data_IF_066784949428
#
_entry.id   IF_066784949428
#
_cell.length_a   1.000
_cell.length_b   1.000
_cell.length_c   1.000
_cell.angle_alpha   90.00
_cell.angle_beta   90.00
_cell.angle_gamma   90.00
#
_symmetry.space_group_name_H-M   'P 1'
#
loop_
_entity.id
_entity.type
_entity.pdbx_description
1 polymer ?
#
# COMPACT_ATOMS: atom_id res chain seq x y z
N UNK A 1 -3.79 -9.91 -28.31
CA UNK A 1 -4.22 -8.42 -27.94
C UNK A 1 -5.27 -8.34 -26.97
N UNK A 2 -4.65 -8.37 -25.61
CA UNK A 2 -5.95 -8.42 -24.48
C UNK A 2 -6.36 -7.09 -24.00
N UNK A 3 -7.51 -6.69 -24.05
CA UNK A 3 -8.27 -5.92 -23.93
C UNK A 3 -8.17 -4.81 -22.72
N UNK A 4 -6.98 -3.77 -23.04
CA UNK A 4 -6.36 -2.81 -22.31
C UNK A 4 -7.78 -2.03 -22.14
N UNK A 5 -8.59 -2.01 -21.35
CA UNK A 5 -9.68 -0.71 -21.09
C UNK A 5 -9.19 0.63 -21.73
N UNK A 6 -9.66 1.05 -23.12
CA UNK A 6 -8.91 2.49 -23.57
C UNK A 6 -9.89 3.31 -22.90
N UNK A 7 -10.31 3.84 -21.84
CA UNK A 7 -10.67 4.62 -21.63
C UNK A 7 -9.81 6.01 -21.83
N UNK A 8 -8.89 6.00 -20.91
CA UNK A 8 -7.96 7.49 -21.20
C UNK A 8 -6.60 7.17 -21.88
N UNK A 9 -6.98 7.52 -23.41
CA UNK A 9 -5.74 7.19 -24.32
C UNK A 9 -4.50 7.99 -23.76
N UNK A 10 -3.52 7.34 -23.78
CA UNK A 10 -2.10 7.68 -23.72
C UNK A 10 -1.61 8.68 -24.13
N UNK A 11 -1.85 9.90 -23.95
CA UNK A 11 -0.60 10.41 -25.09
C UNK A 11 0.65 10.58 -25.49
N UNK A 12 0.79 11.22 -26.77
CA UNK A 12 2.75 10.92 -27.08
C UNK A 12 3.74 11.35 -26.37
N UNK A 13 3.30 12.17 -25.86
CA UNK A 13 4.56 13.39 -24.73
C UNK A 13 4.44 12.43 -23.19
N UNK A 14 3.47 11.99 -22.99
CA UNK A 14 3.30 10.77 -21.58
C UNK A 14 4.09 9.64 -21.90
N UNK A 15 3.55 9.05 -23.45
CA UNK A 15 4.47 7.96 -23.94
C UNK A 15 6.06 7.90 -23.89
N UNK A 16 6.48 9.10 -24.16
CA UNK A 16 7.99 9.58 -24.14
C UNK A 16 8.33 10.27 -22.92
N UNK A 17 7.51 10.40 -21.94
CA UNK A 17 8.06 11.06 -20.47
C UNK A 17 8.76 12.63 -21.03
N UNK A 18 8.05 13.36 -21.57
CA UNK A 18 8.43 14.08 -22.49
C UNK A 18 8.78 15.78 -21.30
N UNK A 19 9.64 16.05 -20.74
CA UNK A 19 9.83 16.87 -19.67
C UNK A 19 10.37 18.58 -20.08
N UNK A 20 10.07 18.45 -21.43
CA UNK A 20 10.65 19.97 -21.58
C UNK A 20 9.68 21.41 -21.57
N UNK A 21 8.63 21.06 -21.48
CA UNK A 21 7.48 22.19 -21.33
C UNK A 21 7.34 22.04 -18.95
N UNK A 22 8.12 21.34 -18.23
CA UNK A 22 7.73 21.41 -16.98
C UNK A 22 8.91 22.20 -16.10
N UNK A 23 9.82 23.25 -17.14
CA UNK A 23 10.99 23.94 -16.86
C UNK A 23 11.63 23.15 -15.42
N UNK A 24 11.76 23.80 -14.19
CA UNK A 24 12.12 23.15 -13.20
C UNK A 24 11.59 22.86 -12.35
N UNK A 25 10.61 22.29 -12.62
CA UNK A 25 9.25 22.21 -11.44
C UNK A 25 9.79 20.64 -11.03
N UNK A 26 10.73 19.66 -11.28
CA UNK A 26 10.98 18.72 -10.68
C UNK A 26 12.06 19.06 -9.58
N UNK A 27 12.59 19.81 -9.50
CA UNK A 27 13.60 20.27 -8.44
C UNK A 27 12.95 20.68 -7.69
N UNK A 28 11.62 21.31 -7.28
CA UNK A 28 11.19 21.31 -6.48
C UNK A 28 10.21 20.47 -5.16
N UNK A 29 10.49 19.42 -6.07
CA UNK A 29 10.12 18.29 -4.95
C UNK A 29 11.51 17.34 -4.03
N UNK A 30 11.13 16.84 -3.52
CA UNK A 30 12.26 16.42 -2.21
C UNK A 30 12.21 15.26 -2.76
N UNK A 31 13.29 14.23 -3.10
CA UNK A 31 14.03 13.39 -3.33
C UNK A 31 15.19 12.58 -2.25
N UNK A 32 14.84 11.66 -2.27
CA UNK A 32 15.88 10.78 -1.16
C UNK A 32 17.42 10.36 -1.52
N UNK A 33 18.25 11.82 -2.21
CA UNK A 33 19.64 11.80 -2.92
C UNK A 33 20.72 11.52 -1.99
N UNK A 34 20.26 12.01 -0.65
CA UNK A 34 21.48 12.27 0.11
C UNK A 34 22.39 11.32 0.07
N UNK A 35 22.42 10.10 0.10
CA UNK A 35 23.12 8.81 -0.13
C UNK A 35 24.14 8.57 -1.42
N UNK A 36 22.94 8.66 -2.58
CA UNK A 36 23.37 8.75 -3.94
C UNK A 36 24.38 9.80 -3.91
N UNK A 37 24.34 10.63 -3.72
CA UNK A 37 24.81 12.03 -3.82
C UNK A 37 26.36 11.48 -3.27
N UNK A 38 26.13 11.04 -1.71
CA UNK A 38 27.50 10.66 -0.98
C UNK A 38 28.34 9.72 -2.23
N UNK A 39 27.69 8.97 -2.70
CA UNK A 39 28.35 7.76 -3.15
C UNK A 39 29.04 8.23 -4.76
N UNK A 40 27.96 9.34 -5.45
CA UNK A 40 28.41 9.94 -6.80
C UNK A 40 30.13 10.69 -6.41
N UNK A 41 29.95 11.62 -5.07
CA UNK A 41 31.59 12.29 -4.78
C UNK A 41 32.39 11.63 -4.45
N UNK A 42 32.53 10.21 -3.73
CA UNK A 42 33.01 9.35 -3.52
C UNK A 42 34.11 8.31 -4.69
N UNK A 43 33.31 8.60 -5.91
CA UNK A 43 33.41 8.01 -6.95
C UNK A 43 33.04 6.44 -6.58
N UNK A 44 32.23 5.66 -6.12
CA UNK A 44 32.09 4.92 -5.95
C UNK A 44 31.63 3.69 -7.20
N UNK A 45 32.11 2.58 -7.16
CA UNK A 45 31.40 1.89 -8.68
C UNK A 45 30.01 1.84 -8.86
N UNK A 46 29.77 2.15 -9.62
CA UNK A 46 27.84 2.41 -10.00
C UNK A 46 27.57 0.64 -10.31
N UNK A 47 28.13 -0.38 -10.08
CA UNK A 47 28.02 -1.66 -10.37
C UNK A 47 27.73 -2.50 -8.70
N UNK A 48 28.50 -1.91 -7.70
CA UNK A 48 28.01 -2.08 -6.36
C UNK A 48 26.30 -1.88 -5.53
N UNK A 49 26.00 -2.84 -4.96
CA UNK A 49 24.97 -3.35 -4.67
C UNK A 49 24.14 -1.82 -4.32
N UNK A 50 24.65 -1.33 -3.69
CA UNK A 50 24.17 0.16 -2.80
C UNK A 50 24.52 2.02 -3.75
N UNK A 51 24.61 1.62 -4.81
CA UNK A 51 24.98 2.27 -5.81
C UNK A 51 23.92 2.03 -6.74
N UNK A 52 23.28 0.70 -6.93
CA UNK A 52 22.01 0.28 -7.82
C UNK A 52 20.90 0.62 -7.05
N UNK A 53 20.89 0.21 -5.54
CA UNK A 53 19.94 0.37 -5.04
C UNK A 53 19.16 2.17 -4.74
N UNK A 54 20.63 2.81 -3.98
CA UNK A 54 20.36 4.32 -4.22
C UNK A 54 19.35 4.59 -5.52
N UNK A 55 20.09 4.30 -6.66
CA UNK A 55 19.90 5.25 -7.85
C UNK A 55 18.63 4.63 -8.47
N UNK A 56 17.91 3.13 -8.05
CA UNK A 56 17.31 2.97 -8.41
C UNK A 56 15.80 3.88 -7.49
N UNK A 57 16.49 3.67 -6.13
CA UNK A 57 15.60 4.43 -5.48
C UNK A 57 14.79 5.83 -5.79
N UNK A 58 15.79 7.00 -6.30
CA UNK A 58 15.97 7.79 -7.03
C UNK A 58 14.89 8.25 -7.98
N UNK A 59 15.44 6.63 -9.33
CA UNK A 59 14.93 7.10 -10.48
C UNK A 59 13.22 6.85 -10.14
N UNK A 60 13.09 6.07 -9.39
CA UNK A 60 11.46 5.72 -8.86
C UNK A 60 10.82 6.60 -8.74
N UNK A 61 11.42 7.32 -7.56
CA UNK A 61 10.53 9.30 -7.01
C UNK A 61 10.61 10.24 -8.21
N UNK A 62 11.73 10.17 -9.27
CA UNK A 62 11.73 11.02 -10.15
C UNK A 62 10.71 10.29 -11.87
N UNK A 63 9.97 9.44 -11.79
CA UNK A 63 9.14 8.57 -12.70
C UNK A 63 7.97 9.23 -12.31
N UNK A 64 7.79 8.77 -10.73
CA UNK A 64 6.36 9.02 -10.13
C UNK A 64 6.32 10.66 -10.64
N UNK A 65 7.37 11.03 -10.00
CA UNK A 65 6.91 13.20 -10.58
C UNK A 65 6.59 13.69 -11.64
N UNK A 66 7.77 13.47 -12.22
CA UNK A 66 7.33 13.50 -14.00
C UNK A 66 6.24 12.92 -14.54
N UNK A 67 5.55 11.75 -14.19
CA UNK A 67 4.48 10.90 -14.90
C UNK A 67 3.13 12.13 -14.04
N UNK A 68 3.09 12.43 -12.54
CA UNK A 68 2.48 13.38 -11.97
C UNK A 68 1.88 14.69 -12.65
N UNK A 69 3.46 15.38 -12.66
CA UNK A 69 3.00 16.61 -13.60
C UNK A 69 2.56 16.68 -15.18
N UNK A 70 2.92 15.52 -15.73
CA UNK A 70 2.41 15.16 -16.91
C UNK A 70 0.92 14.91 -16.82
N UNK A 71 0.58 14.41 -15.88
CA UNK A 71 -1.10 14.01 -15.62
C UNK A 71 -1.49 15.09 -15.13
N UNK A 72 -1.07 16.31 -14.91
CA UNK A 72 -1.82 17.74 -14.03
C UNK A 72 -1.71 18.37 -15.37
N UNK A 73 -1.16 18.35 -17.04
CA UNK A 73 -1.30 18.78 -17.46
C UNK A 73 -2.21 17.99 -18.51
N UNK A 74 -2.06 16.59 -18.67
CA UNK A 74 -3.24 15.68 -19.42
C UNK A 74 -4.82 16.34 -18.68
N UNK A 75 -4.99 16.49 -17.51
CA UNK A 75 -5.84 16.80 -16.82
C UNK A 75 -6.73 18.52 -17.68
N UNK A 76 -5.66 19.39 -17.59
CA UNK A 76 -6.10 20.51 -18.54
C UNK A 76 -6.58 20.44 -19.56
N UNK A 77 -6.18 19.59 -20.20
CA UNK A 77 -6.63 19.37 -21.48
C UNK A 77 -7.68 18.18 -21.63
N UNK A 78 -8.20 17.61 -20.79
CA UNK A 78 -9.12 16.56 -21.22
C UNK A 78 -10.45 17.28 -20.61
N UNK A 79 -11.55 17.04 -21.01
CA UNK A 79 -12.89 17.58 -20.53
C UNK A 79 -13.63 16.35 -19.37
N UNK A 80 -13.08 15.41 -20.04
CA UNK A 80 -13.92 14.15 -19.28
C UNK A 80 -12.91 14.04 -17.33
N UNK A 81 -12.65 14.67 -17.01
CA UNK A 81 -11.79 15.21 -15.96
C UNK A 81 -12.12 16.29 -15.25
N UNK A 82 -13.18 16.09 -14.26
CA UNK A 82 -13.68 16.66 -14.08
C UNK A 82 -12.58 17.33 -12.62
N UNK A 83 -12.18 16.96 -12.13
CA UNK A 83 -11.02 17.49 -10.66
C UNK A 83 -10.35 16.45 -10.61
N UNK A 84 -9.42 17.18 -10.61
CA UNK A 84 -7.50 16.32 -10.17
C UNK A 84 -6.72 16.75 -9.00
N UNK A 85 -6.29 15.76 -7.89
CA UNK A 85 -5.99 15.89 -6.67
C UNK A 85 -4.40 16.53 -7.01
N UNK A 86 -4.12 18.01 -6.60
CA UNK A 86 -3.14 18.14 -6.18
C UNK A 86 -2.24 17.65 -4.71
N UNK A 87 -0.52 17.19 -5.58
CA UNK A 87 0.34 16.92 -4.31
C UNK A 87 1.44 17.64 -4.90
N UNK A 88 2.46 17.78 -3.66
CA UNK A 88 3.70 17.80 -3.87
C UNK A 88 3.97 19.40 -3.94
N UNK A 89 4.73 20.15 -4.79
CA UNK A 89 5.04 21.00 -4.65
C UNK A 89 3.61 22.13 -5.07
N UNK A 90 2.40 21.33 -5.57
CA UNK A 90 1.56 22.55 -6.14
C UNK A 90 0.36 22.47 -4.92
N UNK A 91 0.75 22.00 -3.90
CA UNK A 91 -0.22 22.15 -2.45
C UNK A 91 0.38 22.46 -1.48
N UNK A 92 -0.24 23.80 -0.78
CA UNK A 92 0.52 23.90 0.88
C UNK A 92 0.17 22.49 1.87
N UNK A 93 1.26 21.90 2.56
CA UNK A 93 0.75 21.74 3.65
C UNK A 93 0.15 21.99 4.54
N UNK A 94 -1.52 22.36 4.14
CA UNK A 94 -2.25 22.69 5.17
C UNK A 94 -2.32 21.85 6.21
N UNK A 95 -1.52 22.49 7.08
CA UNK A 95 -1.08 21.75 8.74
C UNK A 95 -2.32 22.61 9.11
N UNK A 96 -3.66 23.10 8.98
CA UNK A 96 -3.74 24.11 9.77
C UNK A 96 -4.98 23.61 10.35
N UNK A 97 -5.63 22.30 9.47
CA UNK A 97 -6.55 21.24 10.54
C UNK A 97 -6.71 20.10 11.39
N UNK A 98 -5.42 19.93 11.83
CA UNK A 98 -4.97 18.62 11.57
C UNK A 98 -6.12 17.08 11.55
N UNK A 99 -6.18 17.00 10.33
CA UNK A 99 -7.52 16.25 10.29
C UNK A 99 -6.80 14.58 10.17
N UNK A 100 -7.62 14.34 10.85
CA UNK A 100 -7.55 12.68 11.92
C UNK A 100 -8.02 11.73 10.79
N UNK A 101 -9.07 11.77 9.96
CA UNK A 101 -9.57 11.34 8.89
C UNK A 101 -9.94 12.05 7.56
N UNK A 102 -9.96 11.02 6.59
CA UNK A 102 -10.22 11.54 5.52
C UNK A 102 -8.67 11.78 4.33
N UNK A 103 -8.79 12.03 2.98
CA UNK A 103 -7.82 12.50 1.65
C UNK A 103 -6.85 13.46 2.21
N UNK A 104 -5.73 13.38 2.78
CA UNK A 104 -4.89 14.53 2.68
C UNK A 104 -3.48 14.36 1.96
N UNK A 105 -2.88 15.44 2.33
CA UNK A 105 -1.34 15.19 1.83
C UNK A 105 -0.84 14.92 3.38
N UNK A 106 0.02 14.20 3.06
CA UNK A 106 0.92 13.84 4.09
C UNK A 106 2.33 14.25 4.00
N UNK A 107 3.00 14.24 5.04
CA UNK A 107 4.63 14.97 5.10
C UNK A 107 5.47 14.88 4.42
N UNK A 108 5.48 13.44 3.82
CA UNK A 108 6.43 13.22 2.31
C UNK A 108 5.28 13.61 1.25
N UNK A 109 4.24 14.54 1.29
CA UNK A 109 3.79 15.23 0.39
C UNK A 109 2.99 14.41 -0.88
N UNK A 110 2.90 13.19 -0.06
CA UNK A 110 1.74 12.45 -1.10
C UNK A 110 0.34 12.52 -0.79
N UNK A 111 -0.57 11.92 -1.36
CA UNK A 111 -1.75 11.74 -1.23
C UNK A 111 -2.36 10.89 -0.79
N UNK A 112 -2.40 10.74 0.57
CA UNK A 112 -3.05 9.76 1.84
C UNK A 112 -4.43 9.55 2.02
N UNK A 113 -4.82 8.19 2.38
CA UNK A 113 -5.81 8.03 3.25
C UNK A 113 -5.72 7.92 4.76
N UNK A 114 -6.21 9.15 5.23
CA UNK A 114 -5.42 8.88 6.48
C UNK A 114 -6.81 8.90 7.70
N UNK A 115 -6.72 7.28 8.17
CA UNK A 115 -7.48 7.06 9.43
C UNK A 115 -6.87 7.15 11.46
N UNK A 116 -7.29 8.07 11.79
CA UNK A 116 -6.16 8.36 13.11
C UNK A 116 -5.00 8.60 12.66
N UNK A 117 -4.19 8.25 13.35
CA UNK A 117 -2.48 8.60 13.17
C UNK A 117 -2.35 7.71 12.33
N UNK A 118 -2.67 7.10 11.28
CA UNK A 118 -2.03 6.08 10.01
C UNK A 118 -2.72 6.43 8.85
N UNK A 119 -1.71 6.17 7.86
CA UNK A 119 -1.77 6.34 6.55
C UNK A 119 -1.91 4.88 5.95
N UNK A 120 -3.55 4.46 5.33
CA UNK A 120 -3.85 3.44 4.90
C UNK A 120 -3.49 2.86 3.81
N UNK A 121 -3.51 4.40 2.86
CA UNK A 121 -2.88 3.84 1.25
C UNK A 121 -2.67 4.75 1.16
N UNK A 122 -1.44 5.27 0.26
CA UNK A 122 -0.87 6.38 -0.48
C UNK A 122 -1.09 6.47 -2.51
N UNK A 123 -1.52 7.23 -2.63
CA UNK A 123 -1.60 7.48 -4.37
C UNK A 123 -0.46 8.31 -4.96
N UNK A 124 -0.37 8.04 -6.28
CA UNK A 124 0.71 8.74 -7.07
C UNK A 124 0.29 9.66 -7.39
N UNK A 125 -1.30 9.63 -8.15
CA UNK A 125 -2.22 10.34 -8.57
C UNK A 125 -3.64 9.84 -8.18
N UNK A 126 -4.30 11.14 -8.23
CA UNK A 126 -5.54 10.95 -8.44
C UNK A 126 -6.47 11.93 -9.46
N UNK A 127 -7.50 11.66 -9.54
CA UNK A 127 -8.56 12.05 -10.44
C UNK A 127 -9.85 12.03 -10.52
N UNK A 128 -11.18 12.66 -10.78
CA UNK A 128 -12.23 12.36 -10.89
C UNK A 128 -12.93 12.24 -12.18
N UNK A 129 -13.78 11.59 -12.36
CA UNK A 129 -14.59 12.27 -13.74
C UNK A 129 -16.26 12.21 -13.24
N UNK A 130 -16.96 12.38 -14.45
CA UNK A 130 -18.33 12.56 -13.76
C UNK A 130 -18.85 11.53 -13.11
N UNK A 131 -18.39 10.46 -13.22
CA UNK A 131 -19.17 9.03 -12.12
C UNK A 131 -17.66 7.87 -12.38
N UNK A 132 -16.62 8.63 -11.63
CA UNK A 132 -15.87 7.97 -11.03
C UNK A 132 -14.47 8.38 -10.46
N UNK A 133 -13.86 7.65 -9.60
CA UNK A 133 -12.70 7.77 -8.82
C UNK A 133 -11.59 7.21 -9.74
N UNK A 134 -10.63 8.12 -10.31
CA UNK A 134 -9.42 7.04 -10.88
C UNK A 134 -8.52 7.29 -9.84
N UNK A 135 -7.33 6.38 -9.50
CA UNK A 135 -6.18 6.33 -9.03
C UNK A 135 -4.75 5.88 -9.79
N UNK A 136 -4.07 6.58 -9.51
CA UNK A 136 -3.08 6.23 -10.43
C UNK A 136 -2.02 5.62 -9.87
N UNK A 137 -1.19 4.69 -10.33
CA UNK A 137 -0.03 3.80 -10.23
C UNK A 137 0.66 3.58 -11.05
N UNK A 138 1.86 4.25 -10.79
CA UNK A 138 3.35 4.31 -11.72
C UNK A 138 4.81 3.24 -11.06
N UNK A 139 5.01 2.94 -11.67
CA UNK A 139 6.44 1.92 -11.43
C UNK A 139 7.24 1.72 -12.50
N UNK A 140 8.90 1.78 -12.29
CA UNK A 140 9.97 1.62 -13.19
C UNK A 140 10.21 0.24 -13.06
N UNK A 141 9.13 -0.58 -12.24
CA UNK A 141 9.88 -2.46 -11.94
C UNK A 141 9.11 -2.99 -12.98
N UNK A 142 9.61 -4.18 -13.28
CA UNK A 142 9.23 -4.76 -13.97
C UNK A 142 8.40 -6.15 -13.91
N UNK A 143 8.62 -6.42 -13.26
CA UNK A 143 7.51 -7.44 -12.07
C UNK A 143 6.21 -7.11 -11.88
N UNK A 144 4.86 -6.80 -12.23
CA UNK A 144 3.62 -6.44 -11.96
C UNK A 144 2.60 -7.01 -10.69
N UNK A 145 3.61 -8.23 -10.01
CA UNK A 145 3.12 -9.39 -9.44
C UNK A 145 2.35 -8.42 -7.82
N UNK A 146 3.30 -7.90 -7.30
CA UNK A 146 3.52 -7.06 -5.74
C UNK A 146 2.39 -5.74 -6.40
N UNK A 147 2.54 -5.48 -7.35
CA UNK A 147 1.19 -4.40 -7.40
C UNK A 147 0.23 -4.97 -7.96
N UNK A 148 -0.50 -5.81 -7.59
CA UNK A 148 -1.82 -6.28 -7.87
C UNK A 148 -2.45 -5.98 -6.41
N UNK A 149 -1.66 -6.82 -5.70
CA UNK A 149 -2.31 -6.67 -4.35
C UNK A 149 -2.07 -5.34 -3.70
N UNK A 150 -1.25 -4.11 -4.00
CA UNK A 150 -2.02 -2.55 -3.99
C UNK A 150 -2.75 -2.45 -4.41
N UNK A 151 -3.40 -2.57 -5.48
CA UNK A 151 -4.54 -2.50 -6.42
C UNK A 151 -5.85 -2.81 -5.79
N UNK A 152 -5.77 -4.22 -5.24
CA UNK A 152 -6.77 -4.86 -4.73
C UNK A 152 -7.03 -3.88 -3.02
N UNK A 153 -6.22 -3.52 -2.66
CA UNK A 153 -6.30 -2.75 -1.60
C UNK A 153 -6.84 -1.16 -1.76
N UNK A 154 -6.15 -0.56 -2.53
CA UNK A 154 -6.39 0.72 -3.04
C UNK A 154 -7.93 0.51 -3.45
N UNK A 155 -8.69 -0.09 -4.38
CA UNK A 155 -9.75 -0.14 -4.95
C UNK A 155 -10.73 -0.83 -3.84
N UNK A 156 -10.66 -1.40 -2.84
CA UNK A 156 -11.19 -1.96 -1.93
C UNK A 156 -11.45 -0.71 -0.91
N UNK A 157 -10.85 0.16 -0.48
CA UNK A 157 -10.38 1.37 0.04
C UNK A 157 -11.34 2.16 -0.42
N UNK A 158 -11.02 2.82 -1.56
CA UNK A 158 -12.16 3.46 -2.02
C UNK A 158 -13.29 3.41 -2.03
N UNK A 159 -13.55 2.36 -2.92
CA UNK A 159 -15.29 1.88 -2.78
C UNK A 159 -16.03 1.81 -1.40
N UNK A 160 -15.69 1.75 -0.46
CA UNK A 160 -15.63 2.41 0.53
C UNK A 160 -16.20 4.03 1.16
N UNK A 161 -14.75 4.71 0.51
CA UNK A 161 -14.73 5.83 0.83
C UNK A 161 -15.68 6.87 -0.14
N UNK A 162 -16.03 6.23 -1.51
CA UNK A 162 -16.84 6.74 -2.94
C UNK A 162 -18.30 5.66 -2.91
N UNK A 163 -19.05 5.61 -2.42
CA UNK A 163 -20.05 4.06 -2.59
C UNK A 163 -20.74 4.26 -4.10
N UNK A 164 -20.68 6.13 -4.14
CA UNK A 164 -21.68 6.51 -5.38
C UNK A 164 -20.60 6.31 -6.92
N UNK A 165 -19.30 6.35 -6.89
CA UNK A 165 -18.47 6.60 -7.88
C UNK A 165 -17.95 5.07 -7.87
N UNK A 166 -17.93 4.82 -9.43
CA UNK A 166 -16.61 3.83 -9.86
C UNK A 166 -15.23 3.58 -9.27
N UNK A 167 -14.99 3.00 -8.86
CA UNK A 167 -13.31 2.79 -8.67
C UNK A 167 -12.28 2.07 -10.12
N UNK A 168 -11.85 3.21 -10.36
CA UNK A 168 -10.99 2.83 -11.77
C UNK A 168 -9.24 3.37 -11.15
N UNK A 169 -8.46 2.37 -11.69
CA UNK A 169 -6.94 2.16 -11.70
C UNK A 169 -6.50 3.21 -13.09
N UNK A 170 -5.51 3.82 -13.18
CA UNK A 170 -4.91 4.17 -14.49
C UNK A 170 -3.28 3.44 -13.71
N UNK A 171 -3.06 2.23 -14.59
CA UNK A 171 -1.34 1.81 -13.97
C UNK A 171 -0.23 2.68 -15.38
N UNK A 172 0.95 2.97 -14.88
CA UNK A 172 1.42 3.53 -16.01
C UNK A 172 2.99 3.25 -15.81
N UNK A 173 3.22 1.82 -16.67
CA UNK A 173 4.71 1.85 -16.27
C UNK A 173 5.87 1.64 -17.40
N UNK A 174 6.76 1.66 -16.79
CA UNK A 174 7.45 1.60 -17.59
C UNK A 174 8.28 0.63 -19.38
N UNK A 175 8.37 0.46 -20.12
CA UNK A 175 8.86 -0.37 -21.39
C UNK A 175 9.58 -1.18 -20.50
N UNK A 176 9.54 -2.64 -21.05
CA UNK A 176 10.26 -4.09 -20.21
C UNK A 176 9.05 -4.83 -18.93
N UNK A 177 8.39 -3.84 -18.88
CA UNK A 177 7.35 -4.47 -17.97
C UNK A 177 6.40 -5.79 -17.98
N UNK A 178 6.20 -6.71 -17.29
CA UNK A 178 6.02 -8.45 -17.84
C UNK A 178 4.62 -8.30 -16.87
N UNK A 179 3.68 -9.31 -17.67
CA UNK A 179 2.46 -9.73 -16.98
C UNK A 179 1.35 -8.22 -16.96
N UNK A 180 1.18 -7.56 -17.80
CA UNK A 180 0.08 -6.88 -18.42
C UNK A 180 -1.27 -7.26 -18.69
N UNK A 181 -1.33 -8.31 -19.18
CA UNK A 181 -2.50 -9.21 -19.55
C UNK A 181 -3.19 -9.74 -18.22
N UNK A 182 -3.06 -9.54 -16.60
CA UNK A 182 -3.19 -9.78 -15.83
C UNK A 182 -4.24 -8.83 -14.85
N UNK A 183 -3.90 -7.40 -15.47
CA UNK A 183 -4.92 -6.72 -14.35
C UNK A 183 -5.97 -6.77 -14.14
N UNK A 184 -6.83 -6.30 -13.18
CA UNK A 184 -8.72 -6.39 -13.62
C UNK A 184 -9.10 -5.39 -14.71
N UNK A 185 -10.50 -5.69 -14.78
CA UNK A 185 -11.16 -4.91 -15.87
C UNK A 185 -11.72 -3.46 -15.61
N UNK A 186 -11.29 -3.02 -14.26
CA UNK A 186 -11.30 -1.54 -14.04
C UNK A 186 -9.81 -0.66 -13.98
N UNK A 187 -9.25 -1.52 -14.37
CA UNK A 187 -7.56 -0.77 -14.86
C UNK A 187 -7.79 -0.75 -16.46
N UNK A 188 -6.59 0.94 -16.53
CA UNK A 188 -6.60 1.12 -17.68
C UNK A 188 -4.87 1.01 -17.94
N UNK A 189 -4.30 0.65 -19.06
CA UNK A 189 -2.42 0.24 -18.58
C UNK A 189 -1.73 1.48 -19.81
N UNK A 190 -1.07 1.93 -19.24
CA UNK A 190 -0.41 3.01 -19.99
C UNK A 190 0.91 2.45 -19.95
N UNK A 191 2.10 2.33 -21.29
CA UNK A 191 3.36 1.66 -21.45
C UNK A 191 4.04 3.28 -21.75
N UNK A 192 5.24 3.53 -20.92
CA UNK A 192 6.21 4.68 -21.24
C UNK A 192 7.27 3.85 -21.58
N UNK A 193 8.22 4.99 -22.40
CA UNK A 193 9.95 4.70 -22.56
C UNK A 193 11.03 4.99 -21.35
N UNK A 194 11.14 4.14 -20.86
CA UNK A 194 12.52 4.41 -20.01
C UNK A 194 13.12 5.59 -19.87
N UNK A 195 12.63 5.90 -18.39
CA UNK A 195 13.24 7.48 -17.80
C UNK A 195 15.06 7.06 -18.03
N UNK A 196 15.74 8.00 -18.53
CA UNK A 196 16.83 8.50 -18.04
C UNK A 196 16.56 9.26 -16.84
N UNK A 197 17.08 9.22 -16.03
CA UNK A 197 17.16 10.23 -14.69
C UNK A 197 18.71 11.01 -14.72
N UNK A 198 19.24 10.80 -15.77
CA UNK A 198 20.54 11.72 -15.53
C UNK A 198 20.80 13.13 -15.31
N UNK A 199 19.70 13.82 -16.37
CA UNK A 199 19.51 15.29 -16.81
C UNK A 199 19.35 15.78 -14.82
N UNK A 200 18.30 15.46 -14.58
CA UNK A 200 17.62 15.83 -13.40
C UNK A 200 18.82 15.50 -12.14
N UNK A 201 19.60 14.13 -11.86
CA UNK A 201 20.33 14.02 -11.02
C UNK A 201 21.85 15.06 -11.21
N UNK A 202 21.83 15.57 -12.06
CA UNK A 202 23.21 16.00 -12.70
C UNK A 202 22.67 17.92 -11.81
N UNK A 203 21.79 18.50 -12.37
CA UNK A 203 20.75 19.47 -11.69
C UNK A 203 20.99 19.46 -10.02
N UNK A 204 20.56 18.54 -9.90
CA UNK A 204 20.80 17.86 -7.80
C UNK A 204 21.81 17.94 -7.42
N UNK A 205 22.89 17.40 -8.16
CA UNK A 205 24.33 17.30 -7.93
C UNK A 205 25.01 18.65 -7.72
N UNK A 206 24.45 19.16 -8.40
CA UNK A 206 24.87 21.07 -8.89
C UNK A 206 24.22 22.02 -8.15
N UNK A 207 23.63 21.76 -7.46
CA UNK A 207 22.48 22.96 -6.47
C UNK A 207 23.00 23.92 -6.12
N UNK A 208 24.68 23.97 -5.74
CA UNK A 208 25.26 25.54 -5.89
C UNK A 208 25.45 26.14 -6.99
N UNK A 209 25.33 25.92 -8.44
CA UNK A 209 25.88 26.06 -9.62
C UNK A 209 24.53 26.55 -10.32
N UNK A 210 23.50 25.83 -10.12
CA UNK A 210 21.96 26.31 -10.95
C UNK A 210 20.93 27.06 -10.32
N UNK A 211 21.04 28.20 -10.56
CA UNK A 211 20.15 29.17 -10.18
C UNK A 211 18.45 28.63 -10.56
N UNK A 212 17.55 28.08 -10.07
CA UNK A 212 16.50 27.35 -9.94
C UNK A 212 15.39 28.45 -10.85
N UNK A 213 14.84 28.10 -11.74
CA UNK A 213 13.75 29.24 -12.47
C UNK A 213 12.20 29.23 -11.85
N UNK A 214 11.67 30.26 -11.41
CA UNK A 214 10.95 29.91 -10.65
C UNK A 214 9.47 28.76 -11.31
N UNK A 215 9.06 28.58 -9.78
CA UNK A 215 8.09 27.15 -10.05
C UNK A 215 6.42 27.74 -11.19
N UNK A 216 6.63 26.53 -11.56
CA UNK A 216 5.19 26.76 -12.80
C UNK A 216 3.80 26.22 -12.26
N UNK A 217 2.71 27.26 -11.54
CA UNK A 217 1.67 26.62 -10.89
C UNK A 217 0.30 26.83 -12.03
N UNK A 218 -0.49 26.01 -12.08
CA UNK A 218 -1.32 26.04 -12.89
C UNK A 218 -2.78 26.59 -11.87
N UNK A 219 -3.49 27.56 -12.56
CA UNK A 219 -5.15 28.22 -12.06
C UNK A 219 -6.25 27.61 -12.84
N UNK A 220 -6.34 26.67 -12.42
CA UNK A 220 -8.00 26.08 -12.94
C UNK A 220 -8.87 25.72 -11.71
N UNK A 221 -9.95 25.60 -12.03
CA UNK A 221 -10.98 25.48 -10.80
C UNK A 221 -11.04 23.84 -10.74
N UNK A 222 -10.79 22.95 -11.62
CA UNK A 222 -10.71 21.33 -11.38
C UNK A 222 -9.52 20.88 -10.63
N UNK A 223 -8.44 21.83 -9.99
CA UNK A 223 -7.37 21.54 -9.32
C UNK A 223 -7.94 21.72 -8.52
N UNK A 224 -7.91 20.47 -7.19
CA UNK A 224 -8.09 21.01 -5.73
C UNK A 224 -7.27 20.37 -4.95
N UNK A 225 -7.69 20.77 -4.03
CA UNK A 225 -6.42 19.98 -2.23
C UNK A 225 -6.55 19.21 -1.96
N UNK A 226 -6.42 17.46 -1.72
CA UNK A 226 -6.89 16.49 -1.18
C UNK A 226 -7.89 16.44 -0.08
N UNK A 227 -7.56 17.64 0.90
CA UNK A 227 -8.00 17.44 1.84
C UNK A 227 -9.73 18.11 2.02
N UNK A 228 -9.48 18.95 0.91
CA UNK A 228 -10.95 19.56 0.37
C UNK A 228 -11.97 18.32 -0.09
N UNK A 229 -11.84 16.96 -0.66
CA UNK A 229 -12.44 16.04 -0.74
C UNK A 229 -13.00 15.49 0.35
N UNK A 230 -14.58 15.52 0.04
CA UNK A 230 -15.63 14.69 0.91
C UNK A 230 -15.38 13.12 0.57
N UNK A 231 -15.33 12.36 1.72
CA UNK A 231 -15.17 10.92 1.82
C UNK A 231 -16.02 10.63 2.82
N UNK A 232 -16.94 9.40 2.57
CA UNK A 232 -17.55 8.29 3.75
C UNK A 232 -16.27 8.07 4.37
N UNK A 233 -16.70 8.02 5.71
CA UNK A 233 -16.24 7.89 7.05
C UNK A 233 -15.50 6.29 7.34
N UNK A 234 -14.24 6.37 7.25
CA UNK A 234 -13.58 4.89 7.60
C UNK A 234 -12.64 4.79 8.60
N UNK A 235 -13.29 4.10 9.87
CA UNK A 235 -12.44 3.86 11.20
C UNK A 235 -11.52 2.66 11.21
N UNK A 236 -10.18 2.62 10.98
CA UNK A 236 -9.55 1.51 10.42
C UNK A 236 -9.56 0.40 12.15
N UNK A 237 -9.00 0.72 12.98
CA UNK A 237 -8.86 0.30 14.71
C UNK A 237 -10.08 -0.04 15.07
N UNK A 238 -11.24 0.44 15.08
CA UNK A 238 -13.09 0.49 15.50
C UNK A 238 -13.41 -0.76 14.45
N UNK A 239 -13.10 -0.84 13.42
CA UNK A 239 -13.47 -2.35 12.16
C UNK A 239 -12.63 -3.38 12.43
N UNK A 240 -11.38 -3.32 12.52
CA UNK A 240 -10.31 -3.90 13.08
C UNK A 240 -10.88 -4.67 14.42
N UNK A 241 -11.23 -3.75 15.23
CA UNK A 241 -11.74 -5.01 16.72
C UNK A 241 -12.80 -5.16 16.70
N UNK A 242 -13.87 -4.84 15.36
CA UNK A 242 -15.62 -5.41 15.19
C UNK A 242 -14.94 -6.66 14.66
N UNK A 243 -14.17 -6.94 13.49
CA UNK A 243 -13.61 -8.16 13.20
C UNK A 243 -13.34 -9.04 13.85
N UNK A 244 -12.42 -8.43 14.86
CA UNK A 244 -11.68 -9.48 15.92
C UNK A 244 -13.47 -10.10 16.82
N UNK A 245 -14.19 -9.00 17.31
CA UNK A 245 -15.44 -9.74 17.92
C UNK A 245 -16.15 -10.59 17.21
N UNK A 246 -16.50 -10.14 16.17
CA UNK A 246 -17.18 -10.81 14.99
C UNK A 246 -16.89 -12.72 14.62
N UNK A 247 -15.18 -12.46 14.65
CA UNK A 247 -14.51 -13.68 14.16
C UNK A 247 -14.75 -14.77 14.89
N UNK A 248 -15.44 -15.23 16.10
CA UNK A 248 -15.67 -15.91 17.52
C UNK A 248 -17.20 -15.34 17.40
N UNK A 249 -18.45 -16.42 17.77
CA UNK A 249 -19.48 -16.72 18.34
C UNK A 249 -19.53 -17.24 19.42
N UNK A 250 -19.71 -15.72 20.42
CA UNK A 250 -20.04 -15.81 21.61
C UNK A 250 -20.59 -16.90 22.34
N UNK A 251 -21.69 -17.31 21.85
CA UNK A 251 -22.92 -17.96 22.62
C UNK A 251 -22.15 -19.57 22.15
N UNK A 252 -21.84 -20.04 20.72
CA UNK A 252 -21.75 -21.46 20.48
C UNK A 252 -20.29 -20.94 20.41
N UNK A 253 -19.50 -20.38 20.96
CA UNK A 253 -18.00 -20.44 21.04
C UNK A 253 -17.49 -20.83 19.22
N UNK A 254 -18.12 -20.71 18.79
CA UNK A 254 -17.66 -21.44 17.01
C UNK A 254 -17.14 -20.20 16.15
N UNK A 255 -16.48 -20.82 15.08
CA UNK A 255 -15.68 -19.87 14.14
C UNK A 255 -17.03 -19.59 13.30
N UNK A 256 -17.47 -17.97 13.13
CA UNK A 256 -18.61 -17.46 12.12
C UNK A 256 -18.33 -17.43 10.86
N UNK A 257 -18.43 -18.42 10.38
CA UNK A 257 -17.49 -18.64 8.64
C UNK A 257 -18.73 -17.84 8.02
N UNK A 258 -19.95 -17.82 8.17
CA UNK A 258 -21.01 -17.09 7.29
C UNK A 258 -20.61 -15.45 7.71
N UNK A 259 -20.03 -15.10 8.60
CA UNK A 259 -19.01 -13.45 8.53
C UNK A 259 -18.22 -13.37 7.48
N UNK A 260 -17.23 -14.20 7.68
CA UNK A 260 -16.31 -14.16 6.66
C UNK A 260 -16.08 -14.23 5.47
N UNK A 261 -17.20 -14.81 4.85
CA UNK A 261 -17.65 -15.39 3.62
C UNK A 261 -18.99 -14.20 3.22
N UNK A 262 -19.20 -12.90 3.88
CA UNK A 262 -20.19 -12.05 3.51
C UNK A 262 -19.23 -11.30 2.85
N UNK A 263 -19.83 -10.45 1.48
CA UNK A 263 -19.42 -9.42 0.71
C UNK A 263 -18.88 -8.31 1.46
N UNK A 264 -19.22 -7.64 2.53
CA UNK A 264 -18.80 -6.63 3.39
C UNK A 264 -17.12 -7.22 4.12
N UNK A 265 -17.25 -8.38 4.77
CA UNK A 265 -16.19 -9.09 5.45
C UNK A 265 -14.78 -9.04 4.34
N UNK A 266 -15.76 -9.37 2.90
CA UNK A 266 -13.99 -9.91 2.46
C UNK A 266 -13.82 -8.45 1.64
N UNK A 267 -14.45 -7.40 1.61
CA UNK A 267 -14.17 -6.29 1.06
C UNK A 267 -13.32 -5.72 2.09
N UNK A 268 -13.65 -5.60 3.11
CA UNK A 268 -12.20 -5.22 4.36
C UNK A 268 -10.89 -6.26 4.20
N UNK A 269 -10.82 -8.19 4.08
CA UNK A 269 -10.07 -8.54 4.07
C UNK A 269 -9.01 -7.68 2.90
N UNK A 270 -9.78 -7.28 2.23
CA UNK A 270 -8.79 -6.86 0.90
C UNK A 270 -8.00 -5.66 1.33
N UNK A 271 -8.75 -4.20 2.23
CA UNK A 271 -7.98 -3.34 3.04
C UNK A 271 -6.75 -3.80 3.84
N UNK A 272 -7.37 -4.93 4.47
CA UNK A 272 -6.02 -5.16 6.13
C UNK A 272 -5.42 -6.30 5.16
N UNK A 273 -5.48 -6.75 4.22
CA UNK A 273 -4.82 -7.92 4.08
C UNK A 273 -4.42 -9.46 5.38
N UNK A 274 -4.72 -8.67 6.38
CA UNK A 274 -4.58 -9.74 7.04
C UNK A 274 -6.19 -8.90 8.66
N UNK A 275 -6.73 -9.98 9.40
CA UNK A 275 -7.29 -9.91 10.43
C UNK A 275 -7.18 -10.71 10.95
N UNK A 276 -7.41 -9.94 12.62
CA UNK A 276 -7.17 -11.09 13.62
C UNK A 276 -8.21 -11.35 14.31
N UNK A 277 -8.36 -12.76 14.45
CA UNK A 277 -9.36 -13.76 14.73
C UNK A 277 -9.27 -14.19 16.38
N UNK A 278 -8.09 -13.98 17.31
CA UNK A 278 -8.01 -14.18 18.37
C UNK A 278 -7.00 -14.71 18.69
N UNK A 279 -6.44 -14.90 20.07
CA UNK A 279 -4.88 -15.31 20.20
C UNK A 279 -4.88 -17.13 20.84
N UNK A 280 -3.94 -17.38 21.07
CA UNK A 280 -3.25 -18.76 21.42
C UNK A 280 -2.71 -18.30 22.68
N UNK A 281 -2.60 -19.38 23.99
CA UNK A 281 -1.35 -19.28 24.65
C UNK A 281 0.02 -19.59 24.36
N UNK A 282 1.33 -19.32 25.45
CA UNK A 282 2.34 -19.79 24.42
C UNK A 282 2.15 -21.73 24.29
N UNK A 283 1.52 -21.98 25.67
CA UNK A 283 1.38 -23.73 26.00
C UNK A 283 0.54 -24.01 24.74
N UNK A 284 -0.21 -23.66 23.96
CA UNK A 284 -1.37 -23.82 22.80
C UNK A 284 -1.00 -23.73 21.77
N UNK A 285 0.49 -22.89 22.22
CA UNK A 285 1.06 -22.44 20.65
C UNK A 285 2.12 -23.97 20.56
N UNK A 286 3.08 -23.86 21.50
CA UNK A 286 3.56 -25.50 21.48
C UNK A 286 2.99 -26.77 20.87
N UNK A 287 2.02 -26.49 21.25
CA UNK A 287 1.12 -27.49 20.97
C UNK A 287 0.66 -27.57 19.38
N UNK A 288 0.52 -26.96 18.84
CA UNK A 288 0.47 -26.33 17.47
C UNK A 288 1.47 -26.31 16.69
N UNK A 289 3.13 -26.14 17.00
CA UNK A 289 4.25 -26.50 16.88
C UNK A 289 4.89 -27.74 16.35
N UNK A 290 4.26 -28.98 17.43
CA UNK A 290 4.95 -30.22 17.56
C UNK A 290 4.57 -30.78 16.26
N UNK A 291 3.63 -30.28 15.21
CA UNK A 291 3.70 -31.46 13.73
C UNK A 291 4.84 -30.74 13.23
N UNK A 292 5.95 -29.85 13.27
CA UNK A 292 6.34 -29.04 12.26
C UNK A 292 7.90 -29.14 12.94
N UNK A 293 8.96 -28.82 12.09
CA UNK A 293 10.36 -28.38 12.65
C UNK A 293 10.27 -26.80 12.95
N UNK A 294 10.62 -26.49 13.82
CA UNK A 294 10.39 -25.42 14.73
C UNK A 294 11.39 -25.05 15.66
N UNK A 295 12.84 -25.45 15.29
CA UNK A 295 13.75 -25.53 16.09
C UNK A 295 14.29 -23.75 16.64
N UNK A 296 13.90 -23.16 15.52
CA UNK A 296 14.44 -21.50 15.41
C UNK A 296 13.26 -21.20 16.06
N UNK A 297 12.53 -21.78 16.79
CA UNK A 297 11.19 -20.86 17.65
C UNK A 297 11.64 -21.03 18.84
N UNK A 298 12.16 -20.23 19.64
CA UNK A 298 12.28 -19.75 20.98
C UNK A 298 11.37 -19.26 22.06
N UNK A 299 10.49 -20.27 22.63
CA UNK A 299 9.12 -19.68 22.89
C UNK A 299 9.13 -19.16 24.49
N UNK A 300 10.55 -19.15 25.26
CA UNK A 300 11.27 -18.18 26.69
C UNK A 300 11.31 -17.40 26.01
N UNK A 301 11.67 -17.15 24.85
CA UNK A 301 11.88 -15.65 24.59
C UNK A 301 10.94 -14.84 24.17
N UNK A 302 9.62 -15.07 24.39
CA UNK A 302 8.50 -14.53 23.52
C UNK A 302 7.85 -13.90 25.40
N UNK A 303 7.45 -12.67 25.29
CA UNK A 303 7.14 -11.81 26.04
C UNK A 303 5.94 -11.79 26.48
N UNK A 304 5.06 -11.97 25.98
CA UNK A 304 3.69 -12.39 25.83
C UNK A 304 3.12 -14.20 25.87
N UNK A 305 1.96 -14.16 26.88
CA UNK A 305 1.60 -15.62 26.77
C UNK A 305 0.59 -15.33 25.49
N UNK A 306 0.17 -13.91 25.13
CA UNK A 306 -1.13 -14.13 24.01
C UNK A 306 -0.21 -14.30 22.68
N UNK A 307 0.14 -15.44 21.73
CA UNK A 307 0.34 -15.59 20.25
C UNK A 307 -0.95 -14.93 19.34
N UNK A 308 -0.75 -13.96 18.55
CA UNK A 308 -1.95 -13.51 17.98
C UNK A 308 -2.32 -14.45 16.81
N UNK A 309 -3.41 -14.42 16.44
CA UNK A 309 -3.91 -16.03 15.50
C UNK A 309 -4.65 -14.15 14.46
N UNK A 310 -4.29 -14.77 13.24
CA UNK A 310 -4.70 -13.82 12.04
C UNK A 310 -4.95 -15.16 11.05
N UNK A 311 -6.17 -14.63 10.37
CA UNK A 311 -6.33 -14.83 9.14
C UNK A 311 -6.06 -14.11 8.01
N UNK A 312 -4.86 -14.32 7.20
CA UNK A 312 -4.29 -13.40 5.74
C UNK A 312 -4.78 -13.82 4.79
N UNK A 313 -5.12 -13.16 3.80
CA UNK A 313 -5.52 -13.62 2.17
C UNK A 313 -4.40 -13.58 1.29
N UNK A 314 -4.16 -14.27 0.61
CA UNK A 314 -2.82 -14.40 -0.20
C UNK A 314 -2.83 -13.85 -1.70
N UNK A 315 -1.98 -13.71 -2.22
CA UNK A 315 -1.70 -12.99 -3.81
C UNK A 315 -3.03 -13.81 -4.26
N UNK A 316 -2.75 -15.11 -4.54
CA UNK A 316 -4.18 -16.28 -5.29
C UNK A 316 -5.59 -16.24 -4.93
N UNK A 317 -5.72 -15.36 -3.71
CA UNK A 317 -6.90 -15.47 -3.12
C UNK A 317 -7.21 -15.95 -1.92
N UNK A 318 -5.84 -17.37 -2.07
CA UNK A 318 -6.02 -18.18 -0.33
C UNK A 318 -6.16 -17.72 0.38
N UNK A 319 -7.03 -18.20 1.35
CA UNK A 319 -6.29 -18.15 2.85
C UNK A 319 -5.47 -19.34 3.82
N UNK A 320 -4.77 -18.18 4.71
CA UNK A 320 -3.59 -18.99 5.46
C UNK A 320 -3.94 -18.20 7.29
N UNK A 321 -4.01 -19.27 7.92
CA UNK A 321 -3.81 -19.16 8.99
C UNK A 321 -2.30 -18.36 9.74
N UNK A 322 -1.99 -17.44 10.30
CA UNK A 322 -0.92 -17.01 10.48
C UNK A 322 -0.67 -16.70 11.86
N UNK A 323 0.34 -16.84 12.54
CA UNK A 323 0.84 -16.43 13.96
C UNK A 323 2.09 -15.48 13.94
N UNK A 324 1.28 -14.23 15.26
CA UNK A 324 2.35 -13.08 15.68
C UNK A 324 2.79 -13.11 17.00
N UNK A 325 4.23 -12.74 17.29
CA UNK A 325 4.41 -12.97 19.01
C UNK A 325 5.87 -11.92 18.95
N UNK A 326 6.09 -11.76 20.07
CA UNK A 326 6.85 -10.75 20.15
C UNK A 326 8.18 -11.22 21.19
N UNK A 327 9.38 -10.91 20.74
CA UNK A 327 10.33 -11.46 21.85
C UNK A 327 11.27 -10.44 22.96
N UNK A 328 11.87 -10.61 24.04
CA UNK A 328 11.98 -9.70 24.79
C UNK A 328 12.93 -8.54 24.39
N UNK A 329 13.36 -8.67 23.04
CA UNK A 329 13.74 -7.54 22.14
C UNK A 329 12.87 -6.46 21.79
N UNK A 330 11.79 -6.24 22.22
CA UNK A 330 10.26 -5.85 20.93
C UNK A 330 10.60 -6.15 19.79
N UNK A 331 11.20 -7.13 19.06
CA UNK A 331 11.21 -7.31 18.03
C UNK A 331 9.78 -8.24 17.41
N UNK A 332 8.81 -7.93 16.46
CA UNK A 332 7.92 -8.54 16.24
C UNK A 332 7.83 -10.08 15.19
N UNK A 333 7.54 -11.14 15.49
CA UNK A 333 7.83 -11.66 14.89
C UNK A 333 6.54 -12.60 13.53
N UNK A 334 6.14 -12.91 12.27
CA UNK A 334 5.40 -13.60 12.13
C UNK A 334 5.72 -15.04 11.45
N UNK A 335 5.01 -16.01 11.94
CA UNK A 335 5.47 -17.17 11.49
C UNK A 335 3.67 -17.81 10.78
N UNK A 336 4.57 -18.33 9.38
CA UNK A 336 3.66 -19.09 8.61
C UNK A 336 3.80 -20.50 8.63
N UNK A 337 2.95 -21.34 8.73
CA UNK A 337 2.97 -22.88 8.89
C UNK A 337 2.93 -23.22 7.33
N UNK A 338 3.92 -23.94 6.75
CA UNK A 338 4.21 -24.43 5.53
C UNK A 338 4.64 -26.09 5.43
N UNK A 339 3.63 -26.87 4.99
CA UNK A 339 3.79 -28.25 5.13
C UNK A 339 4.06 -28.75 6.30
N UNK A 340 5.29 -29.32 6.50
CA UNK A 340 5.47 -29.92 8.16
C UNK A 340 7.13 -29.05 8.59
N UNK A 341 7.03 -27.30 8.42
CA UNK A 341 7.62 -26.54 8.32
C UNK A 341 7.48 -25.50 8.58
N UNK A 342 7.83 -24.53 9.17
CA UNK A 342 7.95 -23.14 9.25
C UNK A 342 8.46 -22.15 8.32
N UNK A 343 8.03 -21.01 8.37
CA UNK A 343 8.58 -19.81 8.09
C UNK A 343 8.19 -18.73 9.06
N UNK A 344 9.31 -18.33 9.26
CA UNK A 344 9.92 -16.99 10.28
C UNK A 344 10.49 -15.79 9.76
N UNK A 345 9.40 -14.78 9.44
CA UNK A 345 9.65 -13.47 8.99
C UNK A 345 9.75 -12.49 10.07
N UNK A 346 10.56 -11.59 10.45
CA UNK A 346 11.01 -10.33 11.63
C UNK A 346 10.25 -9.52 11.18
N UNK A 347 9.47 -8.91 11.34
CA UNK A 347 8.25 -7.43 11.26
C UNK A 347 9.04 -6.38 11.04
N UNK A 348 8.97 -5.13 10.46
CA UNK A 348 9.26 -3.72 10.60
C UNK A 348 9.00 -2.72 11.95
N UNK A 349 9.69 -3.10 12.77
CA UNK A 349 9.27 -2.13 14.15
C UNK A 349 8.48 -0.92 14.01
N UNK A 350 8.62 0.13 12.88
CA UNK A 350 7.94 0.83 12.51
C UNK A 350 6.64 0.96 11.77
N UNK A 351 6.67 -0.39 10.96
CA UNK A 351 5.20 -1.19 10.00
C UNK A 351 3.69 -1.08 10.72
N UNK A 352 2.93 -1.47 9.84
CA UNK A 352 1.42 -1.72 10.49
C UNK A 352 1.21 -2.76 11.56
N UNK A 353 1.97 -3.68 11.36
CA UNK A 353 1.53 -4.94 11.95
C UNK A 353 2.20 -4.26 13.73
N UNK A 354 3.26 -3.89 13.61
CA UNK A 354 3.29 -3.69 15.38
C UNK A 354 2.64 -2.62 15.59
N UNK A 355 2.00 -1.97 15.20
CA UNK A 355 0.77 -0.77 15.52
C UNK A 355 -0.67 -1.43 15.80
N UNK A 356 -0.93 -2.15 15.10
CA UNK A 356 -1.66 -3.36 14.96
C UNK A 356 -1.82 -4.47 16.37
N UNK A 357 -0.72 -5.35 16.40
CA UNK A 357 -0.71 -6.10 17.50
C UNK A 357 -0.73 -5.25 18.72
N UNK A 358 0.21 -4.18 18.90
CA UNK A 358 -0.42 -3.36 19.81
C UNK A 358 -1.39 -2.62 20.48
N UNK A 359 -2.74 -2.29 19.25
CA UNK A 359 -3.92 -2.52 19.71
C UNK A 359 -4.83 -3.40 19.62
N UNK A 360 -4.18 -4.77 19.12
CA UNK A 360 -4.63 -5.90 19.90
C UNK A 360 -4.89 -6.28 21.04
N UNK A 361 -3.83 -6.33 21.90
CA UNK A 361 -2.82 -6.78 23.47
C UNK A 361 -4.28 -6.38 24.05
N UNK A 362 -4.50 -5.10 23.66
CA UNK A 362 -5.87 -3.96 24.58
C UNK A 362 -7.21 -4.22 24.18
N UNK A 363 -7.50 -4.82 23.13
CA UNK A 363 -8.68 -5.37 22.48
C UNK A 363 -9.12 -6.97 22.75
N UNK A 364 -7.57 -7.75 23.02
CA UNK A 364 -8.13 -9.28 23.74
C UNK A 364 -9.29 -9.52 24.54
N UNK A 365 -10.19 -10.30 25.41
CA UNK A 365 -11.15 -10.39 26.30
C UNK A 365 -10.73 -12.11 26.06
N UNK A 366 -11.12 -13.25 27.16
CA UNK A 366 -10.61 -13.82 27.85
C UNK A 366 -11.26 -15.22 26.73
N UNK A 367 -12.66 -14.57 26.50
CA UNK A 367 -13.31 -15.11 24.99
C UNK A 367 -12.74 -15.20 23.63
N UNK A 368 -11.64 -14.48 23.46
CA UNK A 368 -10.86 -14.47 22.27
C UNK A 368 -9.41 -15.29 22.06
N UNK A 369 -9.23 -16.50 23.24
CA UNK A 369 -9.03 -17.36 23.14
C UNK A 369 -9.30 -18.19 22.52
N UNK A 370 -8.43 -19.06 22.12
CA UNK A 370 -8.85 -19.59 20.65
C UNK A 370 -8.15 -21.40 21.23
N UNK A 371 -9.22 -22.37 21.61
CA UNK A 371 -8.52 -23.66 21.96
C UNK A 371 -7.92 -23.95 20.57
N UNK A 372 -6.87 -25.22 20.62
CA UNK A 372 -6.32 -26.11 19.70
C UNK A 372 -7.21 -26.79 18.43
N UNK A 373 -8.25 -27.08 18.93
CA UNK A 373 -9.50 -27.81 18.21
C UNK A 373 -10.05 -27.06 17.36
N UNK A 374 -10.71 -25.89 17.63
CA UNK A 374 -11.01 -24.92 16.94
C UNK A 374 -10.17 -24.33 15.95
N UNK A 375 -8.88 -23.72 16.40
CA UNK A 375 -7.35 -23.89 15.58
C UNK A 375 -7.24 -24.14 14.39
N UNK A 376 -7.41 -25.82 14.56
CA UNK A 376 -6.85 -26.78 13.50
C UNK A 376 -8.60 -26.88 12.46
N UNK A 377 -9.24 -26.73 13.33
CA UNK A 377 -10.89 -26.63 12.31
C UNK A 377 -10.89 -25.41 11.65
N UNK A 378 -10.85 -24.31 12.23
CA UNK A 378 -10.60 -22.97 11.05
C UNK A 378 -9.59 -23.36 10.25
N UNK A 379 -8.19 -23.82 10.65
CA UNK A 379 -7.05 -23.45 9.32
C UNK A 379 -7.39 -24.53 8.31
N UNK A 380 -8.57 -25.73 8.32
CA UNK A 380 -8.57 -26.24 7.53
C UNK A 380 -9.84 -25.82 7.05
N UNK A 381 -10.44 -25.02 7.24
CA UNK A 381 -11.91 -24.60 6.91
C UNK A 381 -11.48 -23.28 5.94
N UNK A 382 -10.48 -22.44 6.24
CA UNK A 382 -10.62 -21.27 5.04
C UNK A 382 -9.63 -21.96 3.88
N UNK A 383 -9.16 -23.19 3.92
CA UNK A 383 -8.35 -23.82 3.29
C UNK A 383 -9.16 -24.28 1.88
N UNK A 384 -10.74 -24.73 2.16
CA UNK A 384 -11.49 -24.72 1.34
C UNK A 384 -12.45 -23.58 0.73
N UNK A 385 -12.04 -22.49 1.08
CA UNK A 385 -12.49 -20.84 0.67
C UNK A 385 -11.59 -20.90 -0.89
N UNK A 386 -12.76 -20.45 -1.59
CA UNK A 386 -12.53 -20.12 -3.11
C UNK A 386 -13.15 -18.83 -3.18
N UNK A 387 -12.62 -17.78 -2.98
CA UNK A 387 -12.83 -16.49 -3.31
C UNK A 387 -11.96 -16.15 -4.61
N UNK A 388 -12.92 -15.97 -5.77
CA UNK A 388 -12.23 -15.37 -7.49
C UNK A 388 -12.52 -13.76 -7.37
#
# INVERSE_FOLDING_TARGET
MGNTNKEFPLPVYIQNLDTRNLGDNLLYYSYHTKFLLSLIRQNADKESQQFISAYNGFRGELFENIVYELLLRYTLENNDITQFVLKGPHQNLSNKENHKFGLIMDKSKQIVYKAGYKDVSEYDAMFFTKDSVVYVESTIVQSTIGLRKRLRKKTALLSLLFPNLKVKALIILSEGATGLNRFPDNCTVWVTKKLDPEPVLNLIAKKNEHQKQKFISFKDKRLIEAHSIKVNFFKYYDTLGWILRKSIDNEAKKFNESFFKSKNTLRYMDIYSKVYIGYVTKIQFQNVLDRFNSDEIELEKIIDDKIHVTIEKQDEGSFDLIYYYKTGSKKLFKVELVKKDIKLTQKDPKGFTMSETKFMIHSYKNNHNLNIKLVKYIANTIKKWNFK
#
